data_IF_915914473301
#
_entry.id   IF_915914473301
#
_cell.length_a   1.000
_cell.length_b   1.000
_cell.length_c   1.000
_cell.angle_alpha   90.00
_cell.angle_beta   90.00
_cell.angle_gamma   90.00
#
_symmetry.space_group_name_H-M   'P 1'
#
loop_
_entity.id
_entity.type
_entity.pdbx_description
1 polymer ?
#
# COMPACT_ATOMS: atom_id res chain seq x y z
N UNK A 1 76.07 44.57 39.85
CA UNK A 1 75.78 45.70 39.03
C UNK A 1 75.84 45.31 37.63
N UNK A 2 74.37 45.51 36.63
CA UNK A 2 74.67 45.09 35.67
C UNK A 2 74.17 44.07 34.89
N UNK A 3 72.85 43.50 34.51
CA UNK A 3 72.74 43.25 32.94
C UNK A 3 73.88 42.63 32.49
N UNK A 4 72.99 41.51 30.94
CA UNK A 4 72.73 41.61 29.50
C UNK A 4 71.19 41.06 30.04
N UNK A 5 70.22 41.37 29.01
CA UNK A 5 69.10 41.01 29.21
C UNK A 5 69.31 40.11 27.42
N UNK A 6 68.56 39.23 27.19
CA UNK A 6 67.84 39.07 25.90
C UNK A 6 66.97 39.02 25.29
N UNK A 7 67.41 39.97 23.80
CA UNK A 7 66.72 39.93 23.10
C UNK A 7 64.83 39.69 22.78
N UNK A 8 64.18 40.90 21.88
CA UNK A 8 62.71 40.86 21.87
C UNK A 8 61.91 40.69 20.89
N UNK A 9 62.44 39.10 20.39
CA UNK A 9 61.77 38.72 19.25
C UNK A 9 60.92 37.49 19.96
N UNK A 10 60.31 37.70 21.27
CA UNK A 10 59.54 36.67 21.81
C UNK A 10 58.34 37.61 22.00
N UNK A 11 58.45 38.92 22.37
CA UNK A 11 57.17 39.78 22.49
C UNK A 11 56.18 40.04 21.35
N UNK A 12 56.48 40.26 19.97
CA UNK A 12 56.03 40.78 19.30
C UNK A 12 55.41 39.39 18.27
N UNK A 13 55.05 38.13 18.37
CA UNK A 13 54.41 37.07 18.05
C UNK A 13 53.76 36.50 18.57
N UNK A 14 53.35 37.40 19.96
CA UNK A 14 52.39 37.36 21.23
C UNK A 14 51.22 38.05 20.93
N UNK A 15 51.28 39.51 20.33
CA UNK A 15 50.23 40.34 20.30
C UNK A 15 49.39 39.99 18.55
N UNK A 16 50.18 39.61 17.89
CA UNK A 16 49.61 39.16 16.47
C UNK A 16 48.45 37.97 17.01
N UNK A 17 48.49 36.74 17.46
CA UNK A 17 48.19 35.92 18.07
C UNK A 17 46.67 36.45 18.77
N UNK A 18 46.66 37.68 19.74
CA UNK A 18 45.97 38.36 20.18
C UNK A 18 45.04 38.83 19.69
N UNK A 19 45.25 39.49 18.81
CA UNK A 19 44.27 40.50 17.49
C UNK A 19 43.69 39.43 16.83
N UNK A 20 44.45 38.21 16.56
CA UNK A 20 43.79 37.84 15.92
C UNK A 20 42.50 36.57 16.48
N UNK A 21 42.49 36.71 17.50
CA UNK A 21 41.21 35.80 18.52
C UNK A 21 40.21 36.69 18.67
N UNK A 22 40.67 38.20 18.80
CA UNK A 22 39.48 39.11 19.11
C UNK A 22 38.88 39.86 17.59
N UNK A 23 39.24 39.45 16.30
CA UNK A 23 38.41 39.72 15.03
C UNK A 23 37.46 38.28 14.48
N UNK A 24 37.30 37.68 15.42
CA UNK A 24 36.43 36.68 15.34
C UNK A 24 35.14 36.34 15.76
N UNK A 25 35.12 37.60 16.54
CA UNK A 25 33.47 37.93 16.97
C UNK A 25 33.13 39.15 16.16
N UNK A 26 31.96 39.06 15.72
CA UNK A 26 31.03 40.26 14.79
C UNK A 26 30.98 39.52 13.40
N UNK A 27 30.77 38.54 12.83
CA UNK A 27 30.28 38.31 11.90
C UNK A 27 28.47 38.45 12.05
N UNK A 28 27.32 39.24 12.40
CA UNK A 28 26.29 38.90 12.33
C UNK A 28 25.95 38.14 10.97
N UNK A 29 26.00 36.45 11.08
CA UNK A 29 25.43 35.31 10.32
C UNK A 29 24.16 35.34 11.28
N UNK A 30 22.91 36.02 10.84
CA UNK A 30 21.61 35.40 11.29
C UNK A 30 21.22 34.19 10.51
N UNK A 31 21.77 33.24 10.79
CA UNK A 31 21.27 31.73 10.03
C UNK A 31 19.91 31.83 10.72
N UNK A 32 19.06 32.39 10.01
CA UNK A 32 17.51 31.74 10.27
C UNK A 32 17.79 30.07 9.77
N UNK A 33 17.78 29.71 10.67
CA UNK A 33 16.82 28.30 10.60
C UNK A 33 15.72 28.56 10.04
N UNK A 34 15.62 28.45 8.63
CA UNK A 34 14.40 27.87 7.97
C UNK A 34 14.93 26.72 8.42
N UNK A 35 13.89 26.31 9.83
CA UNK A 35 13.17 24.96 9.60
C UNK A 35 11.89 25.88 8.12
N UNK A 36 12.47 25.44 6.75
CA UNK A 36 11.52 24.59 5.85
C UNK A 36 10.55 23.74 6.76
N UNK A 37 9.41 23.97 7.58
CA UNK A 37 8.46 22.65 7.73
C UNK A 37 8.39 22.62 6.32
N UNK A 38 9.19 21.79 5.72
CA UNK A 38 8.31 20.84 4.42
C UNK A 38 6.68 20.41 4.68
N UNK A 39 6.09 21.21 3.68
CA UNK A 39 4.64 21.22 4.20
C UNK A 39 3.95 19.89 4.44
N UNK A 40 3.87 20.24 5.89
CA UNK A 40 3.45 18.76 6.55
C UNK A 40 2.45 18.13 5.11
N UNK A 41 2.70 16.97 4.71
CA UNK A 41 1.68 16.94 3.47
C UNK A 41 0.37 16.36 4.36
N UNK A 42 -0.45 17.25 4.54
CA UNK A 42 -1.42 16.64 5.19
C UNK A 42 -1.85 15.09 4.80
N UNK A 43 -1.77 14.08 5.19
CA UNK A 43 -2.27 13.14 4.92
C UNK A 43 -3.60 12.98 4.34
N UNK A 44 -4.02 11.64 3.98
CA UNK A 44 -5.64 11.67 3.43
C UNK A 44 -5.77 10.88 4.88
N UNK A 45 -6.77 11.28 5.63
CA UNK A 45 -7.72 10.62 5.93
C UNK A 45 -8.79 9.77 6.05
N UNK A 46 -8.52 8.73 6.29
CA UNK A 46 -10.03 7.86 6.21
C UNK A 46 -11.24 7.64 7.70
N UNK A 47 -12.08 8.19 7.67
CA UNK A 47 -13.17 8.74 8.41
C UNK A 47 -14.21 8.12 8.45
N UNK A 48 -13.84 6.59 9.50
CA UNK A 48 -15.00 5.44 9.59
C UNK A 48 -16.03 6.33 10.37
N UNK A 49 -17.49 5.90 9.60
CA UNK A 49 -19.01 6.26 10.25
C UNK A 49 -19.42 4.34 9.98
N UNK A 50 -19.75 4.71 11.50
CA UNK A 50 -20.18 2.99 12.43
C UNK A 50 -21.99 3.83 12.65
N UNK A 51 -22.40 2.79 12.34
CA UNK A 51 -23.85 2.46 12.51
C UNK A 51 -24.15 2.74 14.51
N UNK A 52 -25.45 3.04 14.91
CA UNK A 52 -25.69 3.50 16.08
C UNK A 52 -26.28 2.27 16.50
N UNK A 53 -26.26 1.33 15.88
CA UNK A 53 -26.33 -0.13 16.32
C UNK A 53 -24.96 -1.05 16.29
N UNK A 54 -24.81 -2.43 17.47
CA UNK A 54 -24.05 -2.58 16.70
C UNK A 54 -23.42 -3.42 15.85
N UNK A 55 -22.19 -4.15 15.38
CA UNK A 55 -21.81 -4.56 14.06
C UNK A 55 -22.16 -5.87 14.40
N UNK A 56 -21.14 -6.28 15.36
CA UNK A 56 -21.34 -7.49 16.41
C UNK A 56 -22.23 -7.89 16.91
N UNK A 57 -21.70 -7.26 18.63
CA UNK A 57 -22.43 -7.46 19.58
C UNK A 57 -21.73 -6.31 20.61
N UNK A 58 -22.85 -5.64 21.40
CA UNK A 58 -22.40 -5.02 22.20
C UNK A 58 -20.82 -5.52 23.20
N UNK A 59 -20.61 -6.61 23.24
CA UNK A 59 -19.54 -7.27 24.15
C UNK A 59 -17.97 -7.51 23.15
N UNK A 60 -18.20 -7.42 21.78
CA UNK A 60 -17.25 -7.72 20.68
C UNK A 60 -17.20 -6.26 19.98
N UNK A 61 -18.13 -5.08 19.72
CA UNK A 61 -17.55 -3.98 19.17
C UNK A 61 -16.12 -3.41 19.51
N UNK A 62 -16.37 -3.43 20.65
CA UNK A 62 -15.59 -2.48 21.40
C UNK A 62 -13.65 -2.80 20.36
N UNK A 63 -13.96 -4.27 20.68
CA UNK A 63 -12.54 -4.47 20.07
C UNK A 63 -12.43 -4.76 18.55
N UNK A 64 -13.65 -5.27 17.78
CA UNK A 64 -14.05 -5.03 16.45
C UNK A 64 -13.69 -3.26 15.86
N UNK A 65 -14.33 -2.81 16.49
CA UNK A 65 -13.85 -1.05 16.30
C UNK A 65 -12.74 -0.21 16.33
N UNK A 66 -12.04 -0.94 17.45
CA UNK A 66 -10.60 -1.02 17.48
C UNK A 66 -9.69 -1.56 16.41
N UNK A 67 -10.23 -2.66 15.76
CA UNK A 67 -9.30 -3.14 14.62
C UNK A 67 -9.40 -2.96 13.44
N UNK A 68 -10.54 -2.55 12.77
CA UNK A 68 -10.83 -1.46 11.96
C UNK A 68 -9.93 -0.01 11.87
N UNK A 69 -10.34 0.29 12.64
CA UNK A 69 -9.78 2.01 13.03
C UNK A 69 -8.44 1.67 12.68
N UNK A 70 -7.68 0.50 13.44
CA UNK A 70 -6.50 0.46 13.40
C UNK A 70 -5.85 0.56 11.84
N UNK A 71 -6.49 -0.58 11.08
CA UNK A 71 -6.19 -0.53 9.40
C UNK A 71 -6.57 0.59 8.90
N UNK A 72 -7.76 1.50 9.00
CA UNK A 72 -7.74 3.07 8.24
C UNK A 72 -7.12 3.57 8.79
N UNK A 73 -6.35 3.35 9.97
CA UNK A 73 -4.93 4.97 10.61
C UNK A 73 -3.60 4.82 9.86
N UNK A 74 -3.48 3.01 9.81
CA UNK A 74 -2.61 2.44 9.00
C UNK A 74 -2.60 2.64 7.63
N UNK A 75 -3.29 2.63 6.55
CA UNK A 75 -3.47 3.37 5.33
C UNK A 75 -3.34 4.75 5.16
N UNK A 76 -4.25 5.46 6.15
CA UNK A 76 -4.10 6.84 6.36
C UNK A 76 -2.16 7.68 6.71
N UNK A 77 -1.67 6.60 7.07
CA UNK A 77 -0.51 6.94 7.36
C UNK A 77 0.72 7.03 6.64
N UNK A 78 -0.32 5.40 5.51
CA UNK A 78 0.60 5.01 4.47
C UNK A 78 0.57 5.92 3.26
N UNK A 79 -0.53 6.53 3.22
CA UNK A 79 -1.17 7.22 1.85
C UNK A 79 -1.25 8.81 2.04
N UNK A 80 -0.27 9.35 1.18
CA UNK A 80 0.49 10.98 1.34
C UNK A 80 -0.53 11.99 0.44
N UNK A 81 -1.81 11.31 -0.23
CA UNK A 81 -2.27 11.75 -0.91
C UNK A 81 -3.04 12.61 -1.02
N UNK A 82 -3.12 13.65 -1.35
CA UNK A 82 -3.77 15.58 -1.19
C UNK A 82 -5.06 15.41 -1.90
N UNK A 83 -5.80 16.04 -1.20
CA UNK A 83 -7.15 16.17 -1.67
C UNK A 83 -8.14 17.08 -1.76
N UNK A 84 -8.55 17.78 -2.61
CA UNK A 84 -9.35 18.97 -2.31
C UNK A 84 -10.36 18.92 -1.87
N UNK A 85 -11.37 19.34 -1.53
CA UNK A 85 -12.75 19.89 -1.02
C UNK A 85 -13.45 19.52 -1.65
N UNK A 86 -15.25 18.96 -1.67
CA UNK A 86 -15.74 19.15 -2.52
C UNK A 86 -17.02 20.19 -1.97
N UNK A 87 -17.90 21.29 -2.54
CA UNK A 87 -18.49 22.31 -2.19
C UNK A 87 -18.61 23.51 -2.75
N UNK A 88 -19.47 23.26 -3.51
CA UNK A 88 -21.12 22.85 -3.66
C UNK A 88 -21.21 21.67 -4.58
N UNK A 89 -22.37 21.10 -4.68
CA UNK A 89 -22.65 19.97 -5.62
C UNK A 89 -23.56 19.94 -6.54
N UNK A 90 -23.03 21.44 -7.34
CA UNK A 90 -23.87 22.29 -8.10
C UNK A 90 -22.79 22.95 -8.98
N UNK A 91 -22.64 23.36 -10.35
CA UNK A 91 -21.80 23.72 -11.33
C UNK A 91 -22.41 24.49 -12.48
N UNK A 92 -22.44 25.90 -12.43
CA UNK A 92 -22.82 26.81 -13.52
C UNK A 92 -21.68 26.75 -14.68
N UNK A 93 -22.57 26.77 -15.82
CA UNK A 93 -21.70 27.40 -17.16
C UNK A 93 -22.16 28.58 -18.08
N UNK A 94 -21.90 29.16 -18.40
CA UNK A 94 -22.60 30.44 -19.38
C UNK A 94 -21.72 30.44 -20.40
N UNK A 95 -22.85 30.58 -21.92
CA UNK A 95 -21.88 30.74 -23.43
C UNK A 95 -22.83 31.33 -24.25
N UNK A 96 -22.90 32.42 -24.78
CA UNK A 96 -23.25 32.24 -26.12
C UNK A 96 -24.82 32.99 -25.58
N UNK A 97 -24.86 33.34 -25.17
CA UNK A 97 -26.19 34.14 -23.91
C UNK A 97 -27.21 32.77 -23.60
N UNK A 98 -26.50 31.01 -23.45
CA UNK A 98 -27.30 30.66 -22.56
C UNK A 98 -26.32 30.32 -21.33
N UNK A 99 -26.89 29.78 -20.38
CA UNK A 99 -27.35 29.87 -18.91
C UNK A 99 -27.16 27.90 -18.24
N UNK A 100 -26.80 27.08 -17.27
CA UNK A 100 -27.33 26.01 -17.23
C UNK A 100 -26.12 25.65 -15.74
N UNK A 101 -27.41 25.56 -14.65
CA UNK A 101 -26.53 24.86 -13.96
C UNK A 101 -26.56 23.21 -13.91
N UNK A 102 -25.85 22.21 -13.38
CA UNK A 102 -25.84 21.30 -13.62
C UNK A 102 -25.56 20.44 -12.15
N UNK A 103 -26.91 19.45 -11.15
CA UNK A 103 -26.65 19.33 -9.83
C UNK A 103 -25.98 17.99 -9.94
N UNK A 104 -25.59 17.50 -8.41
CA UNK A 104 -24.78 15.83 -8.92
C UNK A 104 -25.41 15.24 -7.29
N UNK A 105 -25.17 13.92 -7.35
CA UNK A 105 -24.97 13.85 -5.61
C UNK A 105 -24.44 12.28 -5.63
N UNK A 106 -23.53 12.12 -4.09
CA UNK A 106 -22.96 11.49 -4.07
C UNK A 106 -23.86 10.15 -3.23
N UNK A 107 -23.30 8.84 -3.49
CA UNK A 107 -24.00 7.58 -3.34
C UNK A 107 -23.17 6.40 -2.80
N UNK A 108 -23.67 5.75 -2.11
CA UNK A 108 -22.67 4.54 -1.66
C UNK A 108 -23.78 3.21 -1.31
N UNK A 109 -23.34 2.09 -1.08
CA UNK A 109 -24.29 0.80 -1.07
C UNK A 109 -23.97 0.77 0.88
N UNK A 110 -25.02 1.21 1.30
CA UNK A 110 -25.18 0.72 2.44
C UNK A 110 -24.31 -0.59 2.74
N UNK A 111 -23.44 -0.70 3.81
CA UNK A 111 -23.12 -2.18 4.32
C UNK A 111 -23.84 -2.66 5.42
N UNK A 112 -25.45 -2.25 5.60
CA UNK A 112 -25.80 -3.31 6.46
C UNK A 112 -26.87 -4.06 5.43
N UNK A 113 -27.27 -3.12 4.50
CA UNK A 113 -29.05 -3.91 3.38
C UNK A 113 -28.52 -3.85 2.72
N UNK A 114 -27.14 -3.38 2.12
CA UNK A 114 -26.86 -3.33 0.33
C UNK A 114 -26.95 -2.71 -0.24
N UNK A 115 -28.46 -1.72 0.26
CA UNK A 115 -29.01 -1.11 -0.77
C UNK A 115 -28.49 0.22 -1.16
N UNK A 116 -28.55 0.82 -2.06
CA UNK A 116 -27.95 2.45 -2.48
C UNK A 116 -28.67 3.05 -2.02
N UNK A 117 -27.86 4.19 -1.15
CA UNK A 117 -28.04 4.95 -0.25
C UNK A 117 -27.41 6.78 -1.11
N UNK A 118 -28.64 7.70 -1.06
CA UNK A 118 -28.19 8.86 -1.11
C UNK A 118 -27.59 9.40 -0.01
N UNK A 119 -26.51 10.52 -0.63
CA UNK A 119 -25.75 11.59 0.34
C UNK A 119 -26.20 13.02 -0.99
N UNK A 120 -27.46 13.41 -0.11
CA UNK A 120 -27.63 15.16 -0.36
C UNK A 120 -26.38 16.50 -0.15
N UNK A 121 -26.36 16.71 -0.81
CA UNK A 121 -25.72 17.98 -0.17
C UNK A 121 -24.50 17.89 0.19
N UNK A 122 -23.89 16.62 -0.10
CA UNK A 122 -22.25 16.47 0.63
C UNK A 122 -21.58 17.68 0.37
N UNK A 123 -20.82 18.06 1.49
CA UNK A 123 -19.41 18.46 1.68
C UNK A 123 -18.62 17.48 2.12
N UNK A 124 -17.65 17.67 1.26
CA UNK A 124 -15.86 16.18 1.84
C UNK A 124 -15.32 17.64 2.14
N UNK A 125 -14.50 17.81 3.18
CA UNK A 125 -13.34 18.20 3.63
C UNK A 125 -12.45 17.84 3.09
N UNK A 126 -11.31 18.88 2.74
CA UNK A 126 -10.16 18.78 1.91
C UNK A 126 -9.48 17.01 2.94
N UNK A 127 -8.37 16.41 1.98
CA UNK A 127 -8.22 15.25 2.36
C UNK A 127 -8.73 14.22 3.07
N UNK A 128 -10.18 14.15 3.15
CA UNK A 128 -11.04 13.41 3.91
C UNK A 128 -11.65 12.38 2.63
N UNK A 129 -11.99 11.01 3.27
CA UNK A 129 -12.57 9.91 2.65
C UNK A 129 -13.63 9.39 3.40
N UNK A 130 -14.72 9.06 3.54
CA UNK A 130 -15.64 9.12 4.51
C UNK A 130 -16.09 7.13 4.19
N UNK A 131 -15.98 6.21 4.91
CA UNK A 131 -16.38 4.94 4.90
C UNK A 131 -17.05 4.71 5.73
N UNK A 132 -18.63 4.26 5.56
CA UNK A 132 -19.67 3.69 5.96
C UNK A 132 -19.70 2.38 6.50
N UNK A 133 -19.33 2.17 7.94
CA UNK A 133 -18.83 0.56 8.09
C UNK A 133 -20.77 -0.01 8.75
N UNK A 134 -20.39 -1.42 8.25
CA UNK A 134 -21.44 -2.29 8.62
C UNK A 134 -21.17 -3.56 8.83
N UNK A 135 -22.26 -4.24 9.10
CA UNK A 135 -22.16 -5.93 8.77
C UNK A 135 -23.39 -6.67 9.01
N UNK A 136 -23.24 -7.65 8.14
CA UNK A 136 -24.34 -8.38 7.65
C UNK A 136 -23.98 -9.56 7.11
N UNK A 137 -24.75 -10.44 6.58
CA UNK A 137 -24.49 -11.86 6.05
C UNK A 137 -23.86 -11.72 4.86
N UNK A 138 -22.54 -12.31 4.66
CA UNK A 138 -22.18 -12.48 3.40
C UNK A 138 -22.10 -13.88 3.27
N UNK A 139 -22.88 -14.07 2.18
CA UNK A 139 -22.78 -15.78 1.23
C UNK A 139 -21.42 -16.00 1.10
N UNK A 140 -21.25 -17.64 1.50
CA UNK A 140 -20.10 -18.24 0.69
C UNK A 140 -18.96 -17.99 2.06
N UNK A 141 -17.49 -17.75 1.44
CA UNK A 141 -16.26 -17.64 1.99
C UNK A 141 -16.01 -16.13 2.04
N UNK A 142 -16.47 -15.30 1.92
CA UNK A 142 -16.82 -13.65 1.73
C UNK A 142 -16.64 -13.70 3.12
N UNK A 143 -15.61 -12.62 3.24
CA UNK A 143 -15.26 -12.25 5.06
C UNK A 143 -15.73 -10.58 4.97
N UNK A 144 -15.34 -10.03 3.96
CA UNK A 144 -15.68 -8.72 3.71
C UNK A 144 -16.40 -8.10 1.86
N UNK A 145 -16.64 -7.17 2.27
CA UNK A 145 -17.31 -6.27 0.90
C UNK A 145 -17.06 -5.09 1.20
N UNK A 146 -16.35 -4.67 0.39
CA UNK A 146 -16.28 -2.89 0.16
C UNK A 146 -16.42 -2.46 -1.34
N UNK A 147 -16.59 -1.04 -1.53
CA UNK A 147 -16.74 -0.39 -2.47
C UNK A 147 -16.35 1.26 -2.38
N UNK A 148 -16.27 1.95 -3.22
CA UNK A 148 -16.08 3.19 -3.73
C UNK A 148 -17.52 3.44 -3.38
N UNK A 149 -17.51 4.68 -3.19
CA UNK A 149 -18.80 5.75 -3.47
C UNK A 149 -19.34 5.49 -4.54
N UNK A 150 -20.26 6.36 -5.11
CA UNK A 150 -20.34 7.40 -6.73
C UNK A 150 -21.47 8.24 -7.24
N UNK A 151 -20.86 8.67 -8.70
CA UNK A 151 -21.43 10.08 -8.42
C UNK A 151 -22.05 10.05 -9.28
N UNK A 152 -23.92 10.30 -9.39
CA UNK A 152 -25.05 10.41 -10.38
C UNK A 152 -25.24 11.95 -10.46
N UNK A 153 -25.74 12.15 -11.60
CA UNK A 153 -26.57 13.66 -12.07
C UNK A 153 -27.85 13.50 -11.17
N UNK A 154 -28.13 14.26 -10.45
CA UNK A 154 -29.12 15.13 -9.85
C UNK A 154 -30.31 16.12 -10.78
N UNK A 155 -30.87 15.73 -11.73
CA UNK A 155 -31.67 16.18 -12.41
C UNK A 155 -32.62 17.13 -11.65
N UNK A 156 -32.54 17.05 -10.77
CA UNK A 156 -33.98 18.02 -10.19
C UNK A 156 -33.33 19.23 -9.64
N UNK A 157 -32.30 19.26 -9.70
CA UNK A 157 -31.34 20.23 -9.51
C UNK A 157 -31.10 21.14 -10.80
N UNK A 158 -31.17 20.38 -11.98
CA UNK A 158 -30.53 21.14 -12.96
C UNK A 158 -31.55 22.25 -13.54
N UNK A 159 -31.20 23.45 -13.60
CA UNK A 159 -31.56 24.24 -14.49
C UNK A 159 -30.74 25.71 -15.48
N UNK A 160 -31.81 26.12 -16.55
CA UNK A 160 -31.05 26.25 -17.15
C UNK A 160 -31.95 26.98 -18.35
N UNK A 161 -31.03 27.59 -19.64
CA UNK A 161 -32.25 28.28 -20.49
C UNK A 161 -31.34 29.29 -21.62
N UNK A 162 -31.73 29.95 -22.39
CA UNK A 162 -31.37 30.96 -22.95
C UNK A 162 -31.05 30.57 -24.32
N UNK A 163 -30.38 31.11 -25.07
CA UNK A 163 -29.91 31.03 -26.66
C UNK A 163 -29.43 29.54 -26.97
N UNK A 164 -29.82 29.12 -27.35
CA UNK A 164 -30.01 27.46 -27.96
C UNK A 164 -28.15 27.55 -28.57
N UNK A 165 -27.78 28.21 -29.50
CA UNK A 165 -26.35 28.05 -30.05
C UNK A 165 -25.45 28.37 -28.88
N UNK A 166 -25.99 28.72 -27.57
CA UNK A 166 -24.70 28.68 -26.54
C UNK A 166 -24.72 27.59 -25.32
N UNK A 167 -25.55 26.63 -25.76
CA UNK A 167 -25.87 25.56 -24.77
C UNK A 167 -24.96 24.86 -24.62
N UNK A 168 -23.96 24.54 -25.68
CA UNK A 168 -23.20 23.02 -25.42
C UNK A 168 -21.81 24.14 -25.04
N UNK A 169 -21.28 24.91 -25.19
CA UNK A 169 -20.63 25.81 -24.40
C UNK A 169 -20.95 25.89 -23.10
N UNK A 170 -22.34 26.48 -22.13
CA UNK A 170 -22.33 26.71 -21.48
C UNK A 170 -22.12 25.22 -20.39
N UNK A 171 -22.90 23.97 -21.10
CA UNK A 171 -22.74 22.60 -20.40
C UNK A 171 -21.49 22.21 -20.20
N UNK A 172 -20.81 23.20 -21.31
CA UNK A 172 -18.99 21.94 -20.99
C UNK A 172 -18.01 23.39 -20.11
N UNK A 173 -18.96 24.10 -20.05
CA UNK A 173 -17.89 24.85 -18.79
C UNK A 173 -18.45 24.41 -17.76
N UNK A 174 -20.11 24.36 -17.35
CA UNK A 174 -20.16 23.73 -16.09
C UNK A 174 -19.20 22.44 -15.90
N UNK A 175 -19.80 21.23 -16.36
CA UNK A 175 -18.56 19.86 -16.65
C UNK A 175 -17.51 20.20 -16.04
N UNK A 176 -16.41 20.87 -16.96
CA UNK A 176 -15.38 20.80 -16.67
C UNK A 176 -15.08 21.60 -15.13
N UNK A 177 -15.74 22.45 -14.87
CA UNK A 177 -15.85 23.01 -13.12
C UNK A 177 -16.38 21.53 -12.16
N UNK A 178 -17.08 20.88 -12.51
CA UNK A 178 -17.71 19.73 -11.38
C UNK A 178 -16.57 18.82 -11.65
N UNK A 179 -16.01 18.15 -12.93
CA UNK A 179 -14.93 17.70 -13.49
C UNK A 179 -13.81 17.86 -12.40
N UNK A 180 -12.82 18.80 -12.34
CA UNK A 180 -12.43 19.95 -11.57
C UNK A 180 -12.03 19.52 -10.20
N UNK A 181 -13.36 19.75 -9.78
CA UNK A 181 -14.15 20.21 -8.31
C UNK A 181 -14.27 18.10 -7.86
N UNK A 182 -14.53 17.21 -8.51
CA UNK A 182 -15.20 15.95 -8.62
C UNK A 182 -13.91 15.02 -8.53
N UNK A 183 -12.88 15.54 -9.50
CA UNK A 183 -11.46 14.51 -9.47
C UNK A 183 -10.86 14.91 -8.53
N UNK A 184 -10.91 15.74 -7.72
CA UNK A 184 -10.16 16.27 -5.87
C UNK A 184 -8.63 16.91 -6.43
N UNK A 185 -8.23 16.25 -7.10
CA UNK A 185 -6.82 16.65 -8.05
C UNK A 185 -5.82 15.56 -7.55
N UNK A 186 -6.07 14.45 -6.76
CA UNK A 186 -5.38 13.44 -6.41
C UNK A 186 -5.82 12.07 -5.90
N UNK A 187 -5.03 10.75 -6.19
CA UNK A 187 -5.94 9.76 -6.18
C UNK A 187 -6.67 9.59 -7.64
N UNK A 188 -7.02 8.36 -7.81
CA UNK A 188 -7.37 7.58 -8.73
C UNK A 188 -8.72 7.96 -9.37
N UNK A 189 -9.22 7.73 -10.56
CA UNK A 189 -10.62 8.27 -11.18
C UNK A 189 -11.44 6.89 -10.60
N UNK A 190 -12.23 6.71 -10.23
CA UNK A 190 -13.26 5.99 -9.38
C UNK A 190 -14.04 5.53 -10.93
N UNK A 191 -14.99 6.39 -11.49
CA UNK A 191 -15.71 6.43 -12.19
C UNK A 191 -15.91 7.52 -13.10
N UNK A 192 -17.16 7.41 -14.17
CA UNK A 192 -17.35 8.61 -14.60
C UNK A 192 -19.23 8.58 -14.55
N UNK A 193 -19.89 9.99 -14.16
CA UNK A 193 -20.59 10.33 -13.69
C UNK A 193 -20.94 10.65 -15.33
N UNK A 194 -22.43 9.60 -16.07
CA UNK A 194 -23.06 10.46 -17.10
C UNK A 194 -24.22 10.34 -16.94
N UNK A 195 -24.57 11.67 -18.15
CA UNK A 195 -25.93 12.32 -18.39
C UNK A 195 -25.88 13.04 -19.49
N UNK A 196 -27.22 13.99 -19.82
CA UNK A 196 -27.44 14.57 -20.73
C UNK A 196 -28.34 16.01 -20.67
N UNK A 197 -28.16 17.18 -20.86
CA UNK A 197 -29.03 18.38 -20.65
C UNK A 197 -29.22 19.23 -22.09
N UNK A 198 -30.41 19.14 -22.58
CA UNK A 198 -31.17 19.71 -23.25
C UNK A 198 -31.58 20.84 -23.50
N UNK A 199 -31.47 21.74 -24.60
CA UNK A 199 -32.34 23.31 -24.64
C UNK A 199 -32.75 23.15 -26.18
N UNK A 200 -34.11 22.75 -26.20
CA UNK A 200 -34.90 22.91 -27.34
C UNK A 200 -34.45 21.27 -27.71
N UNK A 201 -33.99 21.42 -29.17
CA UNK A 201 -33.65 20.46 -29.50
C UNK A 201 -31.99 20.11 -29.79
N UNK A 202 -31.26 20.66 -29.12
CA UNK A 202 -29.85 21.06 -28.75
C UNK A 202 -29.44 20.27 -27.54
N UNK A 203 -28.80 19.19 -27.75
CA UNK A 203 -29.06 17.96 -26.30
C UNK A 203 -27.17 18.02 -25.99
N UNK A 204 -26.75 18.39 -24.77
CA UNK A 204 -25.88 18.19 -24.66
C UNK A 204 -25.26 17.12 -24.22
N UNK A 205 -24.25 15.85 -23.98
CA UNK A 205 -23.63 15.34 -23.10
C UNK A 205 -23.13 15.54 -21.76
N UNK A 206 -23.08 15.00 -21.04
CA UNK A 206 -22.32 15.48 -19.39
C UNK A 206 -21.33 13.59 -19.03
N UNK A 207 -20.19 14.20 -18.80
CA UNK A 207 -19.14 13.03 -18.70
C UNK A 207 -18.20 14.01 -17.47
N UNK A 208 -18.08 13.44 -16.17
CA UNK A 208 -18.32 14.01 -14.95
C UNK A 208 -16.97 12.82 -14.09
N UNK A 209 -15.65 13.04 -14.77
CA UNK A 209 -15.00 11.94 -13.87
C UNK A 209 -14.85 12.40 -12.54
N UNK A 210 -14.83 11.54 -11.57
CA UNK A 210 -14.76 11.46 -10.31
C UNK A 210 -13.82 10.53 -9.44
N UNK A 211 -13.21 11.45 -7.86
CA UNK A 211 -11.80 10.59 -7.99
C UNK A 211 -12.84 10.04 -6.09
N UNK A 212 -11.98 9.28 -5.34
CA UNK A 212 -12.90 9.17 -4.08
C UNK A 212 -13.01 10.22 -3.15
N UNK A 213 -13.96 9.53 -2.30
CA UNK A 213 -15.22 10.79 -1.59
C UNK A 213 -15.47 9.82 -0.36
N UNK A 214 -16.68 8.89 -0.76
CA UNK A 214 -17.47 7.82 0.14
C UNK A 214 -16.77 6.07 -0.46
N UNK A 215 -17.15 5.85 0.62
CA UNK A 215 -16.90 4.18 0.41
C UNK A 215 -18.23 3.60 1.61
N UNK A 216 -17.57 2.13 1.41
CA UNK A 216 -18.76 1.00 2.24
C UNK A 216 -17.79 -0.05 2.66
N UNK A 217 -18.04 -0.57 4.13
CA UNK A 217 -17.12 -1.80 4.52
C UNK A 217 -18.44 -2.34 4.86
N UNK A 218 -18.66 -3.43 4.41
CA UNK A 218 -19.44 -4.57 5.17
C UNK A 218 -18.60 -5.65 5.43
N UNK A 219 -18.84 -6.19 7.01
CA UNK A 219 -18.07 -7.54 7.12
C UNK A 219 -19.03 -8.51 7.55
N UNK A 220 -18.74 -9.82 7.47
CA UNK A 220 -19.59 -10.61 7.69
C UNK A 220 -19.95 -11.17 9.20
N UNK A 221 -20.95 -11.20 9.55
CA UNK A 221 -21.59 -11.68 10.80
C UNK A 221 -22.30 -13.36 11.21
N UNK A 222 -22.04 -14.25 10.10
CA UNK A 222 -22.56 -15.23 9.81
C UNK A 222 -21.58 -16.07 9.11
N UNK A 223 -21.09 -16.42 9.91
CA UNK A 223 -19.40 -17.24 9.82
C UNK A 223 -19.76 -18.96 9.45
N UNK A 224 -21.10 -19.41 9.90
CA UNK A 224 -21.73 -20.72 8.99
C UNK A 224 -22.38 -20.88 8.14
N UNK A 225 -23.13 -19.49 7.70
CA UNK A 225 -23.41 -19.22 6.46
C UNK A 225 -25.10 -19.97 6.61
N UNK A 226 -25.66 -19.57 7.95
CA UNK A 226 -27.23 -20.33 7.77
C UNK A 226 -28.23 -19.18 7.60
N UNK A 227 -27.93 -18.12 7.67
CA UNK A 227 -28.93 -16.93 7.39
C UNK A 227 -29.21 -16.18 8.10
N UNK A 228 -28.82 -16.51 9.92
CA UNK A 228 -29.02 -15.92 11.28
C UNK A 228 -27.29 -15.46 11.55
N UNK A 229 -27.61 -14.15 12.34
CA UNK A 229 -26.49 -13.45 13.25
C UNK A 229 -25.68 -14.77 14.30
N UNK A 230 -24.82 -15.27 14.16
CA UNK A 230 -24.00 -15.83 15.03
C UNK A 230 -24.21 -15.25 16.20
N UNK A 231 -23.55 -15.61 17.28
CA UNK A 231 -23.64 -15.69 18.71
C UNK A 231 -22.43 -15.19 19.11
N UNK A 232 -22.05 -14.19 20.18
CA UNK A 232 -21.03 -13.78 20.60
C UNK A 232 -19.78 -15.17 20.51
N UNK A 233 -20.15 -16.36 21.10
CA UNK A 233 -19.47 -17.61 21.15
C UNK A 233 -18.66 -17.88 19.84
N UNK A 234 -19.83 -18.29 18.71
CA UNK A 234 -19.46 -18.92 17.33
C UNK A 234 -18.84 -17.40 16.61
N UNK A 235 -18.83 -16.33 16.66
CA UNK A 235 -18.34 -14.99 16.39
C UNK A 235 -17.21 -15.28 17.07
N UNK A 236 -16.40 -15.13 18.44
CA UNK A 236 -15.47 -15.83 18.52
C UNK A 236 -14.45 -16.61 18.19
N UNK A 237 -15.05 -17.48 17.56
CA UNK A 237 -14.19 -18.75 17.42
C UNK A 237 -13.63 -18.53 15.43
N UNK A 238 -14.72 -17.87 14.94
CA UNK A 238 -14.86 -17.36 13.35
C UNK A 238 -13.63 -15.85 13.17
N UNK A 239 -13.81 -15.57 14.13
CA UNK A 239 -13.02 -13.80 14.43
C UNK A 239 -11.90 -13.89 15.83
N UNK A 240 -10.70 -13.33 14.42
CA UNK A 240 -9.85 -12.58 15.95
C UNK A 240 -10.25 -11.50 15.71
N UNK A 241 -10.74 -10.72 16.92
CA UNK A 241 -11.18 -9.45 16.77
C UNK A 241 -9.92 -8.25 17.07
N UNK A 242 -9.08 -9.05 18.45
CA UNK A 242 -8.07 -8.02 19.12
C UNK A 242 -6.77 -7.59 18.03
N UNK A 243 -6.59 -6.80 17.79
CA UNK A 243 -5.65 -6.69 16.48
C UNK A 243 -3.95 -6.33 17.19
N UNK A 244 -4.26 -6.13 18.16
CA UNK A 244 -2.97 -6.02 19.32
C UNK A 244 -2.07 -7.18 19.70
N UNK A 245 -2.80 -8.70 20.20
CA UNK A 245 -2.14 -10.10 20.03
C UNK A 245 -2.32 -10.75 18.91
N UNK A 246 -1.17 -11.60 19.12
CA UNK A 246 -1.33 -12.64 18.25
C UNK A 246 -2.32 -12.88 17.57
N UNK A 247 -2.85 -13.27 16.55
CA UNK A 247 -3.72 -14.34 15.77
C UNK A 247 -3.99 -15.09 16.01
N UNK A 248 -5.08 -16.00 16.90
CA UNK A 248 -5.01 -17.67 17.29
C UNK A 248 -4.98 -18.43 15.82
N UNK A 249 -4.81 -19.47 16.16
CA UNK A 249 -4.39 -20.43 15.42
C UNK A 249 -6.36 -20.94 14.44
N UNK A 250 -6.58 -20.74 13.48
CA UNK A 250 -7.99 -21.15 12.60
C UNK A 250 -8.75 -19.82 13.04
N UNK A 251 -8.36 -18.90 13.02
CA UNK A 251 -9.82 -17.56 13.22
C UNK A 251 -8.96 -16.80 12.12
N UNK A 252 -10.16 -16.29 11.60
CA UNK A 252 -9.70 -15.20 10.36
C UNK A 252 -9.68 -13.70 10.68
N UNK A 253 -8.14 -13.00 10.75
CA UNK A 253 -7.88 -11.80 11.15
C UNK A 253 -8.97 -10.10 10.70
N UNK A 254 -9.35 -9.66 11.60
CA UNK A 254 -10.93 -9.20 11.51
C UNK A 254 -9.74 -7.56 10.81
N UNK A 255 -8.61 -7.39 11.37
CA UNK A 255 -7.49 -6.42 10.92
C UNK A 255 -7.31 -6.19 9.50
N UNK A 256 -6.67 -7.56 9.17
CA UNK A 256 -6.27 -8.25 8.06
C UNK A 256 -7.12 -7.81 7.01
N UNK A 257 -8.53 -8.29 7.35
CA UNK A 257 -9.83 -8.27 6.54
C UNK A 257 -10.33 -6.52 6.22
N UNK A 258 -10.56 -5.67 7.49
CA UNK A 258 -10.70 -4.65 7.45
C UNK A 258 -9.37 -3.94 6.70
N UNK A 259 -8.31 -4.30 6.79
CA UNK A 259 -7.20 -3.52 5.36
C UNK A 259 -7.19 -3.90 3.94
N UNK A 260 -7.87 -5.09 3.95
CA UNK A 260 -7.62 -5.36 2.01
C UNK A 260 -9.35 -4.39 1.79
N UNK A 261 -10.00 -4.29 2.75
CA UNK A 261 -11.64 -4.32 2.31
C UNK A 261 -11.49 -2.69 2.28
N UNK A 262 -10.42 -1.84 2.93
CA UNK A 262 -10.84 -0.88 2.77
C UNK A 262 -9.55 -0.21 1.62
N UNK A 263 -8.68 -0.95 1.28
CA UNK A 263 -8.09 -0.21 -0.12
C UNK A 263 -9.56 -0.44 -1.13
N UNK A 264 -10.07 -1.45 -1.32
CA UNK A 264 -11.38 -1.74 -2.12
C UNK A 264 -11.91 -0.03 -2.49
N UNK A 265 -12.35 -0.04 -1.19
CA UNK A 265 -12.77 1.46 -1.13
C UNK A 265 -12.45 2.93 -1.52
N UNK A 266 -10.76 2.60 -2.15
CA UNK A 266 -9.44 3.76 -2.19
C UNK A 266 -9.22 3.44 -3.76
N UNK A 267 -10.53 2.36 -4.36
CA UNK A 267 -10.52 2.17 -5.96
C UNK A 267 -9.13 1.11 -6.45
N UNK A 268 -8.81 -0.05 -5.69
CA UNK A 268 -8.20 -1.16 -5.90
C UNK A 268 -9.53 -1.82 -6.39
N UNK A 269 -9.37 -2.78 -7.19
CA UNK A 269 -9.83 -3.57 -7.98
C UNK A 269 -11.20 -3.38 -8.52
N UNK A 270 -11.53 -2.17 -8.68
CA UNK A 270 -13.22 -1.92 -8.88
C UNK A 270 -12.72 -0.33 -9.88
N UNK A 271 -11.76 0.62 -9.71
CA UNK A 271 -11.78 2.00 -10.13
C UNK A 271 -11.62 1.51 -11.69
N UNK A 272 -11.82 2.79 -12.33
CA UNK A 272 -11.55 3.03 -14.20
C UNK A 272 -10.14 3.56 -14.45
N UNK A 273 -9.51 3.64 -13.53
CA UNK A 273 -7.78 3.69 -13.06
C UNK A 273 -7.10 2.20 -13.33
N UNK A 274 -7.91 1.82 -11.60
CA UNK A 274 -7.38 0.03 -12.07
C UNK A 274 -7.43 -0.41 -12.98
N UNK A 275 -8.73 -0.36 -13.34
CA UNK A 275 -9.15 -1.44 -15.08
C UNK A 275 -8.36 -0.63 -16.03
N UNK A 276 -7.91 0.44 -15.79
CA UNK A 276 -6.83 1.15 -17.36
C UNK A 276 -5.33 0.44 -17.11
N UNK A 277 -4.91 0.14 -15.88
CA UNK A 277 -3.74 -0.47 -15.47
C UNK A 277 -3.55 -1.87 -16.13
N UNK A 278 -4.47 -2.99 -15.72
CA UNK A 278 -4.48 -3.98 -16.03
C UNK A 278 -4.79 -4.33 -17.14
N UNK A 279 -4.56 -5.69 -17.92
CA UNK A 279 -4.39 -6.16 -19.00
C UNK A 279 -5.38 -8.28 -18.72
N UNK A 280 -6.27 -8.42 -18.59
CA UNK A 280 -6.49 -9.66 -18.30
C UNK A 280 -5.74 -10.13 -17.00
N UNK A 281 -5.03 -10.50 -16.66
CA UNK A 281 -3.81 -11.61 -15.23
C UNK A 281 -2.89 -10.08 -15.29
N UNK A 282 -2.78 -9.38 -16.49
CA UNK A 282 -1.17 -8.09 -16.55
C UNK A 282 -1.29 -7.33 -15.66
N UNK A 283 -0.61 -6.06 -14.97
CA UNK A 283 -0.19 -5.16 -14.93
C UNK A 283 0.75 -4.36 -15.57
N UNK A 284 0.60 -2.84 -16.08
CA UNK A 284 1.63 -2.51 -16.76
C UNK A 284 1.75 -1.15 -16.06
N UNK A 285 1.24 -1.28 -14.71
CA UNK A 285 1.88 -0.02 -13.77
C UNK A 285 3.23 -0.06 -13.68
N UNK A 286 3.56 1.50 -13.55
CA UNK A 286 5.49 1.53 -13.58
C UNK A 286 6.39 1.01 -12.16
N UNK A 287 5.05 1.40 -11.11
CA UNK A 287 5.59 1.18 -9.76
C UNK A 287 5.62 0.04 -9.62
N UNK A 288 4.67 -1.33 -9.51
CA UNK A 288 5.06 -2.13 -9.56
C UNK A 288 5.58 -3.20 -10.14
N UNK A 289 5.63 -2.45 -11.71
CA UNK A 289 6.72 -3.11 -12.42
C UNK A 289 8.42 -3.09 -12.27
N UNK A 290 9.04 -1.98 -11.68
CA UNK A 290 9.79 -1.20 -10.85
C UNK A 290 10.28 -2.39 -9.63
N UNK A 291 9.56 -2.52 -8.81
CA UNK A 291 9.38 -3.86 -7.51
C UNK A 291 9.44 -5.88 -8.50
N UNK A 292 8.39 -5.58 -9.69
CA UNK A 292 8.55 -7.31 -9.94
C UNK A 292 9.33 -7.68 -11.29
N UNK A 293 9.83 -6.61 -11.61
CA UNK A 293 10.54 -6.74 -12.95
C UNK A 293 9.91 -6.79 -14.20
N UNK A 294 8.42 -7.59 -14.25
CA UNK A 294 7.41 -7.64 -15.19
C UNK A 294 5.96 -7.56 -14.59
N UNK A 295 5.12 -7.60 -15.32
CA UNK A 295 3.62 -7.03 -15.07
C UNK A 295 2.99 -8.61 -15.18
N UNK A 296 3.16 -9.51 -15.63
CA UNK A 296 2.91 -10.80 -15.66
C UNK A 296 2.33 -11.38 -14.64
N UNK A 297 1.08 -12.03 -14.52
CA UNK A 297 0.51 -12.87 -13.66
C UNK A 297 0.66 -12.39 -12.75
N UNK A 298 0.40 -11.42 -12.48
CA UNK A 298 0.09 -10.37 -10.96
C UNK A 298 -1.05 -10.19 -10.35
N UNK A 299 -2.22 -10.29 -11.68
CA UNK A 299 -3.63 -9.79 -11.41
C UNK A 299 -4.43 -11.23 -11.84
N UNK A 300 -5.44 -11.80 -10.35
CA UNK A 300 -6.16 -12.56 -10.52
C UNK A 300 -6.99 -12.62 -11.90
N UNK A 301 -7.49 -13.97 -12.23
CA UNK A 301 -8.65 -14.29 -13.17
C UNK A 301 -9.78 -13.03 -13.51
N UNK A 302 -9.92 -12.36 -12.68
CA UNK A 302 -11.95 -11.72 -12.11
C UNK A 302 -10.80 -10.32 -12.43
N UNK A 303 -9.94 -10.23 -12.33
CA UNK A 303 -9.28 -8.50 -12.56
C UNK A 303 -9.26 -7.95 -11.44
N UNK A 304 -10.17 -8.31 -10.14
CA UNK A 304 -10.36 -7.34 -9.16
C UNK A 304 -9.41 -7.19 -7.93
N UNK A 305 -7.91 -8.12 -8.16
CA UNK A 305 -7.19 -8.58 -6.77
C UNK A 305 -6.15 -8.78 -7.93
N UNK A 306 -4.95 -8.73 -6.53
CA UNK A 306 -3.82 -9.50 -6.70
C UNK A 306 -4.12 -10.94 -7.05
N UNK A 307 -2.84 -11.24 -7.92
CA UNK A 307 -2.85 -13.16 -8.11
C UNK A 307 -2.72 -13.66 -6.60
N UNK A 308 -3.19 -14.95 -6.07
CA UNK A 308 -3.48 -15.44 -5.34
C UNK A 308 -2.08 -16.38 -4.93
N UNK A 309 -1.12 -15.45 -3.77
CA UNK A 309 0.30 -16.27 -3.47
C UNK A 309 1.11 -15.18 -3.84
N UNK A 310 0.85 -14.20 -4.28
CA UNK A 310 1.52 -12.86 -4.30
C UNK A 310 2.60 -12.26 -3.56
N UNK A 311 3.56 -12.40 -2.78
CA UNK A 311 4.31 -12.00 -2.04
C UNK A 311 4.86 -10.89 -1.85
N UNK A 312 5.45 -10.08 -0.80
CA UNK A 312 6.08 -8.77 -1.11
C UNK A 312 6.58 -8.41 0.75
N UNK A 313 7.50 -7.37 -0.01
CA UNK A 313 8.03 -7.07 1.67
C UNK A 313 7.25 -6.57 2.52
N UNK A 314 6.73 -6.82 3.95
CA UNK A 314 5.81 -5.80 4.72
C UNK A 314 6.62 -4.86 4.88
N UNK A 315 5.85 -3.45 5.30
CA UNK A 315 6.66 -2.18 5.39
C UNK A 315 7.46 -1.96 6.75
N UNK A 316 6.52 -2.56 7.41
CA UNK A 316 7.07 -3.15 9.07
C UNK A 316 8.21 -3.30 9.29
N UNK A 317 8.79 -4.46 8.97
CA UNK A 317 9.94 -5.09 9.28
C UNK A 317 10.83 -5.78 8.21
N UNK A 318 10.06 -5.46 6.76
CA UNK A 318 10.57 -6.00 5.61
C UNK A 318 10.60 -7.54 5.05
N UNK A 319 10.00 -8.54 6.56
CA UNK A 319 9.56 -9.45 6.23
C UNK A 319 8.80 -9.75 5.01
N UNK A 320 8.59 -11.19 4.25
CA UNK A 320 8.03 -11.21 3.39
C UNK A 320 6.82 -12.23 3.74
N UNK A 321 5.89 -11.31 2.86
CA UNK A 321 4.15 -12.13 3.13
C UNK A 321 3.41 -11.89 1.55
N UNK A 322 2.40 -12.17 1.51
CA UNK A 322 1.24 -12.27 0.62
C UNK A 322 0.73 -10.66 0.91
N UNK A 323 0.76 -10.25 -0.41
CA UNK A 323 0.00 -8.95 -0.06
C UNK A 323 -1.12 -8.86 0.05
N UNK A 324 -1.68 -7.62 0.50
CA UNK A 324 -2.70 -7.71 1.31
C UNK A 324 -4.12 -7.52 0.58
N UNK A 325 -4.05 -7.36 -0.39
CA UNK A 325 -4.94 -7.22 -1.87
C UNK A 325 -5.31 -8.82 -2.67
N UNK A 326 -4.43 -9.66 -2.46
CA UNK A 326 -4.46 -11.01 -2.03
C UNK A 326 -6.03 -11.53 -2.15
N UNK A 327 -6.94 -12.20 -2.96
CA UNK A 327 -8.11 -12.24 -2.61
C UNK A 327 -8.38 -13.91 -1.38
N UNK A 328 -7.22 -14.02 -0.77
CA UNK A 328 -6.84 -15.30 0.30
C UNK A 328 -6.60 -14.76 1.71
N UNK A 329 -6.98 -15.13 2.85
CA UNK A 329 -6.40 -15.27 3.87
C UNK A 329 -6.36 -16.50 4.63
N UNK A 330 -4.60 -16.33 5.05
CA UNK A 330 -4.54 -18.00 5.98
C UNK A 330 -5.06 -17.87 7.13
N UNK A 331 -6.17 -18.26 7.55
CA UNK A 331 -6.19 -18.05 8.71
C UNK A 331 -5.34 -18.57 10.21
N UNK A 332 -5.42 -18.32 10.96
CA UNK A 332 -4.19 -17.75 12.06
C UNK A 332 -3.19 -17.06 11.91
N UNK A 333 -2.83 -16.01 10.65
CA UNK A 333 -1.62 -15.00 10.44
C UNK A 333 -2.21 -13.76 10.19
N UNK A 334 -2.08 -12.41 10.38
CA UNK A 334 -2.37 -11.64 10.39
C UNK A 334 -1.41 -10.71 8.70
N UNK A 335 -2.22 -10.30 7.92
CA UNK A 335 -1.54 -9.76 6.65
C UNK A 335 -1.59 -7.83 7.33
N UNK A 336 -0.65 -7.12 6.91
CA UNK A 336 -0.68 -5.56 7.12
C UNK A 336 0.43 -5.31 5.38
N UNK A 337 0.31 -3.95 5.45
CA UNK A 337 0.67 -3.66 4.04
C UNK A 337 2.18 -3.60 4.11
N UNK A 338 2.22 -4.15 2.53
CA UNK A 338 3.57 -4.74 1.78
C UNK A 338 4.32 -3.41 1.23
N UNK A 339 5.11 -3.61 0.38
CA UNK A 339 5.52 -3.10 -0.72
C UNK A 339 4.84 -2.68 -1.95
N UNK A 340 4.31 -4.01 -2.76
CA UNK A 340 3.53 -4.07 -3.97
C UNK A 340 1.77 -3.61 -3.34
N UNK A 341 1.56 -3.41 -2.25
CA UNK A 341 0.14 -2.83 -1.89
C UNK A 341 0.48 -1.42 -2.14
N UNK A 342 1.61 -0.77 -1.50
CA UNK A 342 1.62 0.54 -2.01
C UNK A 342 2.22 0.80 -3.59
N UNK A 343 2.38 0.22 -3.82
CA UNK A 343 2.99 0.37 -5.45
C UNK A 343 1.70 0.25 -6.14
N UNK A 344 0.92 -0.86 -6.56
CA UNK A 344 -0.83 -0.92 -6.87
C UNK A 344 -1.50 0.27 -6.22
N UNK A 345 -1.60 1.14 -5.36
CA UNK A 345 -2.11 2.40 -4.64
C UNK A 345 -1.29 3.69 -5.60
N UNK A 346 0.10 3.48 -5.81
CA UNK A 346 0.99 4.57 -6.50
C UNK A 346 0.28 4.30 -7.90
N UNK A 347 0.32 2.99 -8.20
CA UNK A 347 0.15 2.55 -10.25
C UNK A 347 -1.02 3.54 -10.46
N UNK A 348 -2.56 3.54 -9.07
CA UNK A 348 -3.73 3.92 -9.64
C UNK A 348 -3.58 5.55 -9.33
N UNK A 349 -2.93 5.97 -9.11
CA UNK A 349 -2.68 7.74 -8.94
C UNK A 349 -2.90 8.09 -7.61
N UNK A 350 -2.30 7.13 -6.09
CA UNK A 350 -2.49 7.71 -5.08
C UNK A 350 -1.07 8.04 -5.28
N UNK A 351 -0.22 8.92 -4.28
CA UNK A 351 0.34 9.20 -3.41
C UNK A 351 0.62 8.57 -1.94
N UNK A 352 2.07 7.67 -2.06
CA UNK A 352 1.75 7.24 -0.75
C UNK A 352 3.40 7.04 0.00
N UNK A 353 3.80 6.85 1.57
CA UNK A 353 5.18 6.90 1.87
C UNK A 353 6.09 5.61 0.95
N UNK A 354 7.18 6.08 1.00
CA UNK A 354 8.01 5.13 -0.15
C UNK A 354 8.60 4.40 0.84
N UNK A 355 8.46 2.53 1.43
CA UNK A 355 8.89 2.23 2.24
C UNK A 355 10.57 2.39 1.93
N UNK A 356 11.74 2.18 3.12
CA UNK A 356 13.06 1.82 2.90
C UNK A 356 12.90 0.73 3.70
N UNK A 357 13.94 -0.34 3.46
CA UNK A 357 14.17 -1.77 4.10
C UNK A 357 15.99 -1.28 3.96
N UNK A 358 16.38 -1.70 5.21
CA UNK A 358 17.79 -2.20 5.29
C UNK A 358 17.92 -2.90 4.38
N UNK A 359 19.44 -3.12 3.36
CA UNK A 359 19.78 -3.46 2.45
C UNK A 359 20.31 -4.80 3.11
N UNK A 360 20.01 -6.30 2.89
CA UNK A 360 20.76 -7.21 3.09
C UNK A 360 21.73 -7.19 2.26
N UNK A 361 23.10 -7.54 2.75
CA UNK A 361 24.32 -7.80 2.14
C UNK A 361 24.20 -9.44 0.97
N UNK A 362 23.97 -8.81 -0.28
CA UNK A 362 23.69 -10.42 -1.17
C UNK A 362 22.16 -10.53 -1.81
N UNK A 363 21.02 -9.35 -1.22
CA UNK A 363 20.03 -9.71 -1.77
C UNK A 363 20.07 -8.50 -2.60
N UNK A 364 20.24 -9.07 -3.90
CA UNK A 364 20.36 -8.46 -5.15
C UNK A 364 19.48 -8.40 -5.94
N UNK A 365 18.24 -8.82 -6.15
CA UNK A 365 17.30 -8.60 -6.61
C UNK A 365 16.60 -7.35 -5.86
N UNK A 366 16.13 -7.31 -4.41
CA UNK A 366 16.04 -6.54 -3.31
C UNK A 366 14.79 -7.19 -2.93
N UNK A 367 14.36 -8.72 -2.88
CA UNK A 367 13.38 -9.12 -2.38
C UNK A 367 12.89 -9.08 -0.91
N UNK A 368 14.21 -8.66 0.15
CA UNK A 368 14.30 -8.96 1.16
C UNK A 368 14.68 -10.33 1.62
N UNK A 369 15.27 -11.42 1.44
CA UNK A 369 16.13 -12.55 1.47
C UNK A 369 17.16 -12.55 0.71
N UNK A 370 18.17 -13.60 0.86
CA UNK A 370 19.11 -13.91 0.32
C UNK A 370 18.98 -15.38 -0.31
N UNK A 371 18.61 -15.76 -1.58
CA UNK A 371 18.58 -16.81 -1.91
C UNK A 371 18.80 -17.18 -3.24
N UNK A 372 18.29 -18.20 -4.08
CA UNK A 372 18.59 -19.02 -5.20
C UNK A 372 18.51 -17.95 -6.24
N UNK A 373 17.63 -17.20 -6.33
CA UNK A 373 17.18 -16.06 -7.55
C UNK A 373 18.37 -15.01 -6.95
N UNK A 374 18.47 -14.36 -6.13
CA UNK A 374 19.79 -13.33 -6.24
C UNK A 374 21.11 -14.53 -6.62
N UNK A 375 21.56 -15.04 -6.35
CA UNK A 375 22.64 -15.83 -6.98
C UNK A 375 22.46 -15.90 -8.59
N UNK A 376 21.11 -16.00 -9.23
CA UNK A 376 20.98 -15.47 -10.44
C UNK A 376 21.34 -14.37 -11.11
N UNK A 377 20.93 -13.36 -10.41
CA UNK A 377 21.47 -11.86 -10.24
C UNK A 377 23.00 -11.79 -10.34
N UNK A 378 23.61 -12.16 -9.50
CA UNK A 378 25.24 -11.73 -9.24
C UNK A 378 25.23 -12.95 -10.20
N UNK A 379 25.26 -13.90 -10.92
CA UNK A 379 25.58 -14.72 -12.11
C UNK A 379 25.57 -13.93 -13.45
N UNK A 380 24.80 -13.11 -13.29
CA UNK A 380 24.32 -12.38 -14.60
C UNK A 380 24.90 -10.99 -14.76
N UNK A 381 25.49 -10.99 -13.84
CA UNK A 381 26.25 -9.54 -13.02
C UNK A 381 28.02 -9.65 -12.86
N UNK A 382 28.61 -11.09 -12.58
CA UNK A 382 29.99 -11.41 -13.17
C UNK A 382 30.56 -10.95 -13.78
N UNK A 383 31.66 -9.50 -12.75
CA UNK A 383 32.73 -8.83 -14.08
C UNK A 383 32.13 -8.33 -15.22
N UNK A 384 30.49 -8.30 -15.47
CA UNK A 384 29.55 -7.63 -15.82
C UNK A 384 29.15 -6.09 -15.73
N UNK A 385 28.53 -5.83 -14.34
CA UNK A 385 27.86 -4.70 -13.79
C UNK A 385 28.54 -4.87 -12.47
N UNK A 386 27.36 -3.65 -11.47
CA UNK A 386 27.52 -3.66 -10.27
C UNK A 386 26.22 -3.68 -9.42
N UNK A 387 25.82 -4.61 -10.52
CA UNK A 387 23.85 -5.19 -10.15
C UNK A 387 24.42 -6.52 -8.80
N UNK A 388 25.47 -6.94 -8.68
CA UNK A 388 25.82 -8.22 -7.87
C UNK A 388 26.67 -7.55 -6.84
N UNK A 389 26.93 -6.17 -6.43
CA UNK A 389 27.73 -5.77 -5.62
C UNK A 389 27.32 -5.75 -4.37
N UNK A 390 28.00 -6.72 -3.66
CA UNK A 390 27.24 -7.13 -2.47
C UNK A 390 28.46 -6.23 -1.11
N UNK A 391 29.85 -5.70 -1.15
CA UNK A 391 30.11 -4.92 -0.36
C UNK A 391 30.53 -3.70 -0.36
N UNK A 392 30.20 -3.07 -2.06
CA UNK A 392 29.83 -1.32 -2.41
C UNK A 392 31.22 -0.91 -2.78
N UNK A 393 32.03 -2.12 -3.32
CA UNK A 393 32.80 -1.59 -4.14
C UNK A 393 33.03 -1.14 -5.69
N UNK A 394 31.53 -1.66 -6.02
CA UNK A 394 30.95 -0.98 -7.67
C UNK A 394 31.51 -2.09 -8.44
N UNK A 395 32.18 -3.54 -8.18
CA UNK A 395 32.05 -4.16 -8.94
C UNK A 395 30.93 -5.71 -8.65
N UNK A 396 31.51 -6.72 -9.27
CA UNK A 396 30.48 -7.97 -9.01
C UNK A 396 31.67 -9.38 -9.27
N UNK A 397 32.03 -9.76 -8.03
CA UNK A 397 33.35 -10.68 -8.34
C UNK A 397 32.74 -11.59 -6.97
N UNK A 398 33.86 -12.00 -6.51
CA UNK A 398 34.25 -13.49 -5.74
C UNK A 398 34.03 -13.22 -4.48
N UNK A 399 34.08 -11.94 -4.42
CA UNK A 399 34.00 -11.21 -2.16
C UNK A 399 32.41 -11.76 -2.25
N UNK A 400 31.75 -11.00 -3.35
CA UNK A 400 29.97 -10.53 -3.20
C UNK A 400 29.56 -11.46 -3.42
N UNK A 401 30.21 -12.91 -4.30
CA UNK A 401 29.46 -14.25 -3.59
C UNK A 401 30.13 -14.60 -2.44
N UNK A 402 30.56 -14.48 -1.99
CA UNK A 402 31.29 -14.74 -0.34
C UNK A 402 30.26 -14.16 0.74
N UNK A 403 29.88 -13.53 0.05
CA UNK A 403 28.14 -11.98 1.32
C UNK A 403 27.55 -12.89 0.86
N UNK A 404 27.00 -13.35 0.16
CA UNK A 404 25.70 -13.78 -0.70
C UNK A 404 25.79 -15.11 0.21
N UNK A 405 26.88 -16.07 0.09
CA UNK A 405 27.26 -16.85 0.49
C UNK A 405 26.74 -16.78 2.27
N UNK A 406 27.26 -16.06 2.74
CA UNK A 406 26.92 -15.56 4.18
C UNK A 406 26.19 -15.49 4.21
N UNK A 407 25.14 -14.91 3.70
CA UNK A 407 24.03 -14.06 3.91
C UNK A 407 22.79 -14.98 3.28
N UNK A 408 23.32 -16.36 2.85
CA UNK A 408 22.23 -17.04 2.53
C UNK A 408 21.37 -18.03 3.55
N UNK A 409 20.00 -17.17 3.15
CA UNK A 409 19.09 -17.74 3.52
C UNK A 409 17.99 -18.49 3.74
N UNK A 410 17.92 -19.15 2.11
CA UNK A 410 17.26 -20.12 1.67
C UNK A 410 17.54 -21.47 2.11
N UNK A 411 16.47 -22.50 1.98
CA UNK A 411 16.64 -24.04 2.18
C UNK A 411 17.92 -24.56 1.87
N UNK A 412 18.59 -24.83 2.91
CA UNK A 412 20.06 -25.99 2.84
C UNK A 412 18.83 -27.38 2.48
N UNK A 413 19.02 -27.51 1.47
CA UNK A 413 18.70 -29.29 0.89
C UNK A 413 20.02 -29.65 0.94
N UNK A 414 19.71 -30.83 2.16
CA UNK A 414 20.78 -31.71 2.34
C UNK A 414 20.38 -33.06 1.77
N UNK A 415 21.12 -33.14 0.50
CA UNK A 415 21.19 -34.26 -0.29
C UNK A 415 22.22 -35.37 0.63
N UNK A 416 21.47 -36.30 1.27
CA UNK A 416 22.28 -36.90 2.40
C UNK A 416 22.55 -37.56 0.92
N UNK A 417 24.57 -37.29 1.19
CA UNK A 417 25.30 -38.02 0.42
C UNK A 417 25.66 -39.03 0.64
N UNK A 418 24.79 -40.08 -0.75
CA UNK A 418 24.97 -42.13 -0.32
C UNK A 418 26.39 -42.26 0.37
N UNK A 419 26.22 -42.71 1.00
CA UNK A 419 27.41 -43.17 1.82
C UNK A 419 28.65 -44.08 0.99
N UNK A 420 29.27 -44.29 0.00
CA UNK A 420 30.13 -44.97 -0.57
C UNK A 420 30.00 -46.11 0.63
N UNK A 421 29.65 -47.46 -0.07
CA UNK A 421 28.99 -48.10 0.96
C UNK A 421 30.62 -48.68 1.89
N UNK A 422 30.52 -48.12 3.20
CA UNK A 422 30.99 -48.91 4.28
C UNK A 422 31.47 -50.53 4.30
N UNK A 423 29.98 -50.87 4.33
CA UNK A 423 29.95 -52.20 3.93
C UNK A 423 30.81 -52.95 2.81
N UNK A 424 30.90 -52.88 1.61
CA UNK A 424 31.80 -53.20 0.68
C UNK A 424 33.21 -53.34 1.40
N UNK A 425 33.71 -52.04 1.36
CA UNK A 425 35.07 -51.88 2.36
C UNK A 425 35.13 -52.91 3.86
N UNK A 426 33.79 -53.24 4.63
CA UNK A 426 34.43 -53.83 5.69
C UNK A 426 34.11 -55.68 4.98
N UNK A 427 33.34 -55.97 4.28
CA UNK A 427 33.55 -57.40 3.43
C UNK A 427 34.72 -57.87 2.62
N UNK A 428 35.78 -56.74 2.02
CA UNK A 428 37.06 -57.06 1.33
C UNK A 428 37.63 -56.95 2.63
N UNK A 429 37.82 -56.61 3.32
CA UNK A 429 39.07 -56.83 4.96
C UNK A 429 38.88 -57.83 5.41
N UNK A 430 37.16 -58.53 5.75
CA UNK A 430 37.13 -59.80 6.23
C UNK A 430 37.15 -61.04 5.72
N UNK A 431 37.84 -60.54 3.64
CA UNK A 431 37.75 -62.07 2.78
C UNK A 431 39.41 -62.06 2.83
N UNK A 432 40.47 -61.09 3.33
CA UNK A 432 41.53 -60.91 3.16
C UNK A 432 42.00 -61.58 4.94
N UNK A 433 41.40 -61.71 5.52
CA UNK A 433 42.42 -61.97 6.94
C UNK A 433 42.37 -63.51 6.56
N UNK A 434 43.92 -63.79 7.01
CA UNK A 434 44.70 -65.36 6.64
C UNK A 434 44.01 -65.59 8.00
N UNK A 435 43.16 -67.21 7.88
CA UNK A 435 42.69 -67.69 8.61
C UNK A 435 43.85 -68.42 9.95
N UNK A 436 43.78 -68.34 10.37
CA UNK A 436 44.77 -69.00 11.75
C UNK A 436 44.61 -70.31 12.07
N UNK A 437 45.25 -70.91 11.36
CA UNK A 437 44.91 -72.69 11.97
C UNK A 437 45.04 -72.80 13.45
N UNK A 438 44.10 -73.14 14.42
CA UNK A 438 43.78 -73.25 15.78
C UNK A 438 45.15 -74.48 15.41
N UNK A 439 46.02 -74.85 16.30
CA UNK A 439 46.79 -76.15 16.48
C UNK A 439 45.94 -76.06 18.47
N UNK A 440 45.65 -77.47 18.20
CA UNK A 440 45.55 -78.32 19.69
C UNK A 440 46.31 -79.02 19.72
N UNK A 441 47.21 -78.36 20.93
CA UNK A 441 48.00 -79.79 21.61
C UNK A 441 47.22 -79.78 23.32
N UNK A 442 47.22 -81.35 23.18
CA UNK A 442 46.81 -81.76 24.07
C UNK A 442 47.69 -82.09 25.53
#
# INVERSE_FOLDING_TARGET
MKSPRPSSDFAEQSEDFRMRIKRLFHVHLAALLFLSAAPCCEALTINLQYPGSPLFSATLDPLAKAAINAAASDLSTAITTSLNSVSPDFYSGSSGGANVTLGFEFNYRNPVTDAQTVISNATISANAVNIFVGARSLGGNTLGVSSPGFVQLDNSQFSGGGNSGGWLGAVAIAESKAETAYKRGGGPIVETAKGSASLGNVTANINVDFGITYGSLALDWDGDNNGAKDSDAQLSNFWHFNHTTAVAAGKNDLYSVALHEIMHSLGIGTSSTWNAVKSGTSWTGAQVLAITGSGANLINSAGDHAASGLMSRRISDGAQQEVVIDPTITTGTRKSLTELDLAFLRDIGHTTIIPSFPSTPGDFDGDGDVDGTDLQTWRNSFAATANGDADSDNDSDGRDFLIWQRNYTGATSFVAVPEPGACVLILTIALTLPRRKLFHTR
#
